data_IF_654248471675
#
_entry.id   IF_654248471675
#
_cell.length_a   1.000
_cell.length_b   1.000
_cell.length_c   1.000
_cell.angle_alpha   90.00
_cell.angle_beta   90.00
_cell.angle_gamma   90.00
#
_symmetry.space_group_name_H-M   'P 1'
#
loop_
_entity.id
_entity.type
_entity.pdbx_description
1 polymer ?
#
# COMPACT_ATOMS: atom_id res chain seq x y z
N UNK A 1 -6.21 -85.78 2.74
CA UNK A 1 -7.63 -84.90 3.23
C UNK A 1 -7.21 -83.46 3.67
N UNK A 2 -6.29 -83.86 5.05
CA UNK A 2 -5.86 -82.38 5.74
C UNK A 2 -4.32 -81.63 5.23
N UNK A 3 -3.44 -82.04 4.30
CA UNK A 3 -3.24 -81.59 3.71
C UNK A 3 -3.83 -80.32 2.76
N UNK A 4 -4.77 -81.00 2.06
CA UNK A 4 -5.14 -79.69 1.00
C UNK A 4 -6.26 -78.72 1.59
N UNK A 5 -6.68 -78.97 2.93
CA UNK A 5 -7.25 -78.03 4.23
C UNK A 5 -6.25 -77.34 4.40
N UNK A 6 -4.96 -77.63 4.91
CA UNK A 6 -4.37 -76.74 5.18
C UNK A 6 -3.13 -76.10 3.73
N UNK A 7 -3.41 -76.31 3.03
CA UNK A 7 -2.55 -75.43 1.83
C UNK A 7 -4.06 -74.23 1.22
N UNK A 8 -4.97 -74.98 1.33
CA UNK A 8 -6.11 -74.01 1.19
C UNK A 8 -6.24 -72.97 2.38
N UNK A 9 -6.65 -73.24 3.35
CA UNK A 9 -6.27 -72.38 4.30
C UNK A 9 -5.37 -70.91 4.50
N UNK A 10 -4.16 -71.41 3.99
CA UNK A 10 -2.85 -70.70 4.11
C UNK A 10 -2.83 -69.84 2.82
N UNK A 11 -3.76 -70.37 1.87
CA UNK A 11 -3.77 -69.42 0.65
C UNK A 11 -5.20 -68.52 0.45
N UNK A 12 -5.89 -68.54 1.66
CA UNK A 12 -7.51 -68.05 2.17
C UNK A 12 -6.67 -67.15 3.20
N UNK A 13 -5.78 -67.21 4.01
CA UNK A 13 -5.19 -66.38 5.04
C UNK A 13 -4.52 -65.54 4.63
N UNK A 14 -3.96 -65.65 3.40
CA UNK A 14 -2.61 -64.67 2.31
C UNK A 14 -3.64 -63.89 1.81
N UNK A 15 -4.42 -64.30 0.78
CA UNK A 15 -5.75 -63.45 0.41
C UNK A 15 -6.08 -62.61 1.43
N UNK A 16 -6.64 -62.68 2.12
CA UNK A 16 -6.95 -61.63 3.41
C UNK A 16 -6.26 -60.62 3.90
N UNK A 17 -4.64 -61.28 4.11
CA UNK A 17 -3.59 -60.32 4.77
C UNK A 17 -3.50 -59.68 3.52
N UNK A 18 -3.70 -59.85 2.03
CA UNK A 18 -3.07 -58.82 0.77
C UNK A 18 -4.82 -57.75 0.94
N UNK A 19 -6.08 -58.00 1.36
CA UNK A 19 -6.99 -57.05 1.40
C UNK A 19 -6.66 -56.73 2.00
N UNK A 20 -6.45 -56.64 3.56
CA UNK A 20 -6.35 -56.36 4.68
C UNK A 20 -4.84 -55.15 4.02
N UNK A 21 -3.60 -55.32 4.03
CA UNK A 21 -3.06 -54.55 3.62
C UNK A 21 -3.37 -53.46 2.60
N UNK A 22 -4.15 -53.85 1.37
CA UNK A 22 -4.52 -52.77 0.33
C UNK A 22 -5.56 -51.76 0.92
N UNK A 23 -6.02 -52.28 2.26
CA UNK A 23 -7.05 -51.12 3.08
C UNK A 23 -6.24 -50.18 3.47
N UNK A 24 -5.63 -51.07 4.52
CA UNK A 24 -4.23 -49.90 4.87
C UNK A 24 -3.25 -49.26 4.15
N UNK A 25 -3.09 -49.52 2.89
CA UNK A 25 -2.11 -49.02 1.97
C UNK A 25 -3.53 -47.52 1.63
N UNK A 26 -4.69 -47.94 1.53
CA UNK A 26 -5.51 -47.15 0.76
C UNK A 26 -6.15 -45.58 1.80
N UNK A 27 -6.18 -45.84 3.16
CA UNK A 27 -6.28 -45.60 4.16
C UNK A 27 -4.90 -44.17 3.92
N UNK A 28 -3.80 -45.29 4.18
CA UNK A 28 -2.27 -44.16 4.29
C UNK A 28 -2.31 -43.34 3.10
N UNK A 29 -2.51 -43.57 2.16
CA UNK A 29 -2.64 -42.66 0.91
C UNK A 29 -3.40 -41.45 1.04
N UNK A 30 -4.47 -41.86 1.21
CA UNK A 30 -5.68 -40.92 1.64
C UNK A 30 -5.77 -39.77 3.00
N UNK A 31 -4.53 -40.34 3.58
CA UNK A 31 -4.29 -39.48 4.74
C UNK A 31 -3.08 -38.80 3.89
N UNK A 32 -2.12 -39.21 3.70
CA UNK A 32 -1.19 -38.51 2.80
C UNK A 32 -1.80 -37.16 2.00
N UNK A 33 -2.57 -37.32 0.93
CA UNK A 33 -3.76 -36.89 0.41
C UNK A 33 -3.66 -35.14 0.76
N UNK A 34 -4.20 -35.47 2.15
CA UNK A 34 -4.87 -34.26 2.85
C UNK A 34 -3.42 -33.98 4.11
N UNK A 35 -2.92 -34.26 4.29
CA UNK A 35 -1.60 -34.28 5.07
C UNK A 35 -0.30 -33.00 4.78
N UNK A 36 -0.84 -32.58 3.44
CA UNK A 36 -0.06 -32.14 2.57
C UNK A 36 1.69 -31.93 3.03
N UNK A 37 2.13 -33.10 3.15
CA UNK A 37 3.68 -33.30 4.02
C UNK A 37 4.39 -32.18 3.61
N UNK A 38 5.09 -31.61 4.38
CA UNK A 38 5.79 -30.63 4.17
C UNK A 38 7.10 -31.09 4.78
N UNK A 39 8.56 -31.29 3.63
CA UNK A 39 9.62 -31.13 4.17
C UNK A 39 10.02 -29.84 4.23
N UNK A 40 10.62 -29.66 5.57
CA UNK A 40 11.12 -28.47 5.44
C UNK A 40 12.83 -28.71 4.72
N UNK A 41 13.05 -27.32 3.69
CA UNK A 41 14.00 -27.20 3.35
C UNK A 41 15.38 -27.01 4.53
N UNK A 42 16.23 -27.82 4.37
CA UNK A 42 17.64 -27.99 4.93
C UNK A 42 17.32 -27.03 6.29
N UNK A 43 17.49 -27.28 7.60
CA UNK A 43 18.51 -26.50 8.40
C UNK A 43 19.77 -26.00 8.61
N UNK A 44 19.79 -25.20 6.80
CA UNK A 44 21.54 -24.75 6.97
C UNK A 44 21.39 -23.38 7.23
N UNK A 45 22.14 -23.69 8.25
CA UNK A 45 22.85 -22.20 9.45
C UNK A 45 22.25 -21.77 10.42
N UNK A 46 22.26 -22.45 11.47
CA UNK A 46 21.64 -21.20 12.77
C UNK A 46 22.49 -20.06 12.84
N UNK A 47 23.32 -19.82 11.91
CA UNK A 47 24.05 -18.46 11.83
C UNK A 47 22.59 -17.06 12.17
N UNK A 48 22.88 -16.25 13.20
CA UNK A 48 22.46 -14.97 13.17
C UNK A 48 22.24 -14.19 11.83
N UNK A 49 20.64 -14.40 11.28
CA UNK A 49 20.19 -14.44 9.99
C UNK A 49 19.99 -12.44 10.47
N UNK A 50 20.33 -12.09 9.50
CA UNK A 50 19.94 -10.71 9.49
C UNK A 50 18.71 -10.66 8.89
N UNK A 51 17.47 -9.99 9.14
CA UNK A 51 16.29 -10.06 8.64
C UNK A 51 15.95 -8.46 8.44
N UNK A 52 15.29 -8.03 7.11
CA UNK A 52 15.34 -6.87 7.19
C UNK A 52 13.90 -6.69 6.60
N UNK A 53 13.23 -5.92 7.14
CA UNK A 53 11.76 -6.18 6.92
C UNK A 53 11.69 -4.24 6.50
N UNK A 54 10.97 -4.51 5.30
CA UNK A 54 10.50 -3.21 4.41
C UNK A 54 9.22 -2.79 4.60
N UNK A 55 8.58 -1.91 5.33
CA UNK A 55 7.23 -1.58 5.33
C UNK A 55 7.19 -0.35 4.65
N UNK A 56 5.74 -0.41 3.46
CA UNK A 56 5.59 0.86 2.70
C UNK A 56 4.82 1.81 3.78
N UNK A 57 5.29 2.77 3.76
CA UNK A 57 4.12 3.86 4.50
C UNK A 57 4.05 4.79 3.73
N UNK A 58 3.73 5.13 2.49
CA UNK A 58 3.13 6.03 1.76
C UNK A 58 1.67 6.25 2.04
N UNK A 59 1.31 7.28 1.58
CA UNK A 59 -0.61 7.30 1.47
C UNK A 59 -1.10 6.55 1.58
N UNK A 60 -0.47 6.00 0.06
CA UNK A 60 -1.92 5.06 -0.32
C UNK A 60 -2.23 3.87 0.85
N UNK A 61 -0.79 3.28 1.99
CA UNK A 61 -1.36 2.79 2.90
C UNK A 61 -2.54 3.24 3.96
N UNK A 62 -2.88 4.22 3.89
CA UNK A 62 -3.96 4.84 4.08
C UNK A 62 -5.34 3.95 3.74
N UNK A 63 -5.73 3.30 2.93
CA UNK A 63 -6.68 3.04 1.94
C UNK A 63 -7.18 1.95 2.86
N UNK A 64 -8.30 1.47 3.37
CA UNK A 64 -9.15 0.62 4.15
C UNK A 64 -9.91 -0.85 3.30
N UNK A 65 -9.35 -1.08 3.58
CA UNK A 65 -9.52 -2.97 3.27
C UNK A 65 -10.86 -3.49 4.28
N UNK A 66 -11.49 -4.77 3.78
CA UNK A 66 -12.03 -5.33 4.46
C UNK A 66 -11.82 -6.10 6.26
N UNK A 67 -10.17 -5.97 6.37
CA UNK A 67 -9.82 -5.84 7.21
C UNK A 67 -8.89 -5.07 7.93
N UNK A 68 -9.48 -3.83 7.67
CA UNK A 68 -8.81 -2.76 8.71
C UNK A 68 -8.17 -1.82 7.33
N UNK A 69 -7.09 -1.08 7.67
CA UNK A 69 -6.03 0.21 7.34
C UNK A 69 -5.25 -0.77 6.87
N UNK A 70 -4.52 -0.77 5.53
CA UNK A 70 -3.15 -1.11 5.21
C UNK A 70 -2.36 -1.38 5.67
N UNK A 71 -1.65 -0.42 6.36
CA UNK A 71 -0.84 0.20 7.28
C UNK A 71 -0.43 -1.00 8.18
N UNK A 72 -1.84 -1.44 8.90
CA UNK A 72 -2.09 -2.20 10.21
C UNK A 72 -1.86 -3.51 10.11
N UNK A 73 -2.72 -3.58 8.65
CA UNK A 73 -1.95 -5.24 7.95
C UNK A 73 -0.68 -5.70 8.37
N UNK A 74 -0.28 -4.60 7.31
CA UNK A 74 1.34 -4.87 6.97
C UNK A 74 1.92 -4.25 8.57
N UNK A 75 1.74 -3.87 9.50
CA UNK A 75 2.35 -4.01 10.62
C UNK A 75 2.06 -5.48 11.65
N UNK A 76 0.89 -5.67 11.20
CA UNK A 76 0.58 -7.32 11.91
C UNK A 76 0.75 -8.29 11.13
N UNK A 77 0.67 -8.36 9.64
CA UNK A 77 1.80 -9.41 9.08
C UNK A 77 3.84 -9.29 9.03
N UNK A 78 4.12 -7.92 9.52
CA UNK A 78 5.49 -7.93 10.30
C UNK A 78 5.50 -8.34 10.98
N UNK A 79 4.80 -8.44 12.46
CA UNK A 79 4.74 -8.99 13.67
C UNK A 79 5.04 -10.81 13.80
N UNK A 80 3.69 -10.90 13.04
CA UNK A 80 3.75 -12.69 12.56
C UNK A 80 5.58 -12.92 11.91
N UNK A 81 5.75 -12.00 11.19
CA UNK A 81 7.07 -12.48 10.71
C UNK A 81 7.79 -12.41 11.80
N UNK A 82 8.36 -11.66 12.64
CA UNK A 82 9.17 -11.27 13.57
C UNK A 82 9.40 -12.89 14.31
N UNK A 83 8.01 -12.90 14.70
CA UNK A 83 8.02 -14.08 15.94
C UNK A 83 8.13 -15.37 15.37
N UNK A 84 8.25 -15.89 14.03
CA UNK A 84 8.84 -16.59 12.91
C UNK A 84 10.15 -17.16 13.36
N UNK A 85 11.03 -15.76 13.49
CA UNK A 85 12.35 -16.04 13.48
C UNK A 85 12.70 -16.53 15.61
N UNK A 86 14.04 -16.82 15.40
CA UNK A 86 14.53 -17.04 16.45
C UNK A 86 14.90 -15.47 17.77
N UNK A 87 15.33 -15.96 18.95
CA UNK A 87 15.02 -14.40 19.65
C UNK A 87 16.84 -14.11 19.54
N UNK A 88 17.33 -14.85 18.93
CA UNK A 88 19.19 -14.57 18.55
C UNK A 88 19.25 -13.98 17.11
N UNK A 89 18.01 -13.74 16.43
CA UNK A 89 18.03 -12.91 15.12
C UNK A 89 18.37 -11.41 15.27
N UNK A 90 19.18 -10.87 14.16
CA UNK A 90 18.96 -9.57 14.12
C UNK A 90 18.22 -8.85 13.05
N UNK A 91 17.19 -7.56 13.62
CA UNK A 91 15.96 -6.62 12.70
C UNK A 91 16.96 -6.10 12.56
N UNK A 92 16.40 -5.42 10.90
CA UNK A 92 16.39 -4.04 10.42
C UNK A 92 14.88 -3.76 9.92
N UNK A 93 14.73 -2.39 10.37
CA UNK A 93 13.04 -1.98 9.35
C UNK A 93 13.84 -0.77 8.54
N UNK A 94 13.42 -0.99 7.21
CA UNK A 94 13.25 -0.04 6.48
C UNK A 94 11.70 0.53 6.18
N UNK A 95 11.94 2.03 6.18
CA UNK A 95 10.26 2.52 5.64
C UNK A 95 10.65 3.75 4.33
N UNK A 96 9.52 3.98 4.30
CA UNK A 96 9.54 5.38 2.98
C UNK A 96 10.56 6.60 3.44
N UNK A 97 10.54 6.80 4.72
CA UNK A 97 11.06 7.97 5.89
C UNK A 97 12.16 8.00 6.19
N UNK A 98 12.63 6.42 7.08
CA UNK A 98 14.04 6.05 7.48
C UNK A 98 14.42 4.86 7.47
N UNK A 99 15.80 4.37 7.70
CA UNK A 99 15.95 3.23 7.78
C UNK A 99 16.86 2.74 8.94
N UNK A 100 16.84 1.92 9.47
CA UNK A 100 17.43 1.10 10.79
C UNK A 100 18.89 0.70 10.28
N UNK A 101 20.39 1.35 10.84
CA UNK A 101 21.57 0.93 9.57
C UNK A 101 22.70 0.32 11.12
N UNK A 102 21.45 -0.10 12.21
CA UNK A 102 21.70 -0.97 13.47
C UNK A 102 20.61 -2.34 13.51
N UNK A 103 21.48 -2.92 14.03
CA UNK A 103 20.45 -4.55 14.43
C UNK A 103 19.85 -4.26 15.61
N UNK A 104 18.63 -4.73 15.05
CA UNK A 104 17.13 -4.38 16.60
C UNK A 104 16.95 -6.05 17.12
N UNK A 105 16.33 -5.99 18.55
CA UNK A 105 15.75 -6.57 18.60
C UNK A 105 14.44 -7.14 18.38
N UNK A 106 13.83 -8.33 19.43
CA UNK A 106 12.67 -8.67 18.14
C UNK A 106 11.34 -7.44 19.04
N UNK A 107 11.46 -6.55 20.61
CA UNK A 107 11.21 -5.48 21.14
C UNK A 107 10.86 -4.52 20.37
N UNK A 108 12.03 -4.47 20.21
CA UNK A 108 12.86 -2.50 19.35
C UNK A 108 12.42 -2.93 18.09
N UNK A 109 12.31 -3.57 17.87
CA UNK A 109 11.53 -3.82 15.73
C UNK A 109 9.83 -3.60 15.85
N UNK A 110 9.69 -3.92 17.02
CA UNK A 110 8.10 -4.32 17.15
C UNK A 110 7.50 -3.05 17.35
N UNK A 111 8.25 -2.66 18.40
CA UNK A 111 7.99 -1.35 18.92
C UNK A 111 7.90 -0.31 18.02
N UNK A 112 9.00 0.11 17.02
CA UNK A 112 9.41 1.01 15.94
C UNK A 112 8.39 0.68 14.85
N UNK A 113 7.31 -0.92 14.14
CA UNK A 113 6.67 -0.83 13.99
C UNK A 113 4.99 -0.12 14.25
N UNK A 114 5.14 -0.42 15.86
CA UNK A 114 3.90 0.08 16.35
C UNK A 114 3.37 1.47 15.74
N UNK A 115 4.71 2.41 16.38
CA UNK A 115 5.13 3.85 16.36
C UNK A 115 4.80 4.00 15.05
N UNK A 116 4.94 3.09 13.66
CA UNK A 116 5.06 3.71 11.78
C UNK A 116 3.35 4.13 11.87
N UNK A 117 3.91 5.65 11.20
CA UNK A 117 2.27 6.36 10.53
C UNK A 117 2.76 6.57 8.89
N UNK A 118 1.61 6.62 8.34
CA UNK A 118 1.99 7.20 6.75
C UNK A 118 2.73 8.41 6.91
N UNK A 119 3.12 8.70 5.30
CA UNK A 119 3.96 9.72 5.20
C UNK A 119 3.63 10.08 3.66
N UNK A 120 4.35 11.31 2.90
CA UNK A 120 3.85 11.17 1.66
C UNK A 120 5.00 10.98 0.93
N UNK A 121 6.54 10.26 1.37
CA UNK A 121 7.75 9.82 0.66
C UNK A 121 6.95 8.47 0.14
N UNK A 122 7.63 8.50 -0.93
CA UNK A 122 7.85 6.80 -1.71
C UNK A 122 9.08 6.92 -2.32
N UNK A 123 9.27 5.71 -1.97
CA UNK A 123 11.12 4.60 -1.96
C UNK A 123 10.55 3.96 -3.21
N UNK A 124 11.43 3.78 -4.21
CA UNK A 124 11.77 2.81 -5.13
C UNK A 124 11.91 1.11 -4.42
N UNK A 125 11.65 0.02 -4.66
CA UNK A 125 12.38 -1.45 -4.22
C UNK A 125 13.82 -1.08 -4.39
N UNK A 126 14.15 -1.01 -5.42
CA UNK A 126 15.59 -0.96 -5.84
C UNK A 126 16.76 0.29 -5.01
N UNK A 127 15.61 1.53 -4.38
CA UNK A 127 16.42 2.13 -3.49
C UNK A 127 16.51 1.64 -2.16
N UNK A 128 15.67 0.63 -1.52
CA UNK A 128 15.77 0.06 -0.22
C UNK A 128 16.65 -1.12 -0.69
N UNK A 129 16.97 -2.00 -1.27
CA UNK A 129 17.93 -3.24 -2.04
C UNK A 129 19.41 -2.12 -1.74
N UNK A 130 19.64 -1.22 -2.85
CA UNK A 130 20.65 -0.58 -2.74
C UNK A 130 21.34 0.02 -1.01
N UNK A 131 20.15 0.78 -0.21
CA UNK A 131 20.38 0.75 1.12
C UNK A 131 20.81 -0.49 1.98
N UNK A 132 20.16 -1.40 2.05
CA UNK A 132 20.08 -2.71 2.23
C UNK A 132 21.88 -2.98 1.73
N UNK A 133 22.03 -3.20 1.25
CA UNK A 133 23.79 -3.21 0.71
C UNK A 133 24.78 -2.64 1.18
N UNK A 134 24.39 -1.76 1.48
CA UNK A 134 25.55 -0.36 2.39
C UNK A 134 25.73 -1.17 3.77
N UNK A 135 23.99 -1.51 4.24
CA UNK A 135 24.36 -2.28 5.90
C UNK A 135 24.64 -3.39 6.09
N UNK A 136 24.19 -4.38 5.03
CA UNK A 136 24.79 -5.79 4.79
C UNK A 136 25.19 -6.28 3.37
N UNK A 137 26.60 -6.93 3.32
CA UNK A 137 26.70 -7.80 1.97
C UNK A 137 26.18 -9.25 2.01
N UNK A 138 25.90 -9.64 2.80
CA UNK A 138 25.69 -10.93 3.22
C UNK A 138 24.43 -11.46 2.27
N UNK A 139 24.28 -12.72 2.49
CA UNK A 139 22.39 -12.95 1.91
C UNK A 139 21.91 -12.91 2.91
N UNK A 140 21.04 -12.16 2.77
CA UNK A 140 19.82 -12.07 4.05
C UNK A 140 18.49 -11.97 3.45
N UNK A 141 17.70 -12.61 4.78
CA UNK A 141 16.18 -11.82 4.18
C UNK A 141 15.54 -10.65 4.04
N UNK A 142 14.83 -10.60 3.22
CA UNK A 142 14.19 -9.34 2.88
C UNK A 142 12.89 -9.62 2.89
N UNK A 143 11.76 -8.77 3.46
CA UNK A 143 10.64 -8.82 3.73
C UNK A 143 10.07 -7.47 2.89
N UNK A 144 9.33 -7.52 1.99
CA UNK A 144 8.79 -6.44 1.49
C UNK A 144 6.98 -6.32 1.43
N UNK A 145 6.88 -5.45 2.58
CA UNK A 145 5.20 -5.44 2.86
C UNK A 145 4.60 -3.78 2.15
N UNK A 146 4.17 -4.17 0.76
CA UNK A 146 3.28 -2.54 -0.04
C UNK A 146 2.06 -3.04 -0.58
N UNK A 147 1.70 -2.25 -1.39
CA UNK A 147 0.59 -2.03 -2.02
C UNK A 147 0.75 -2.72 -3.77
N UNK A 148 2.11 -2.50 -3.63
CA UNK A 148 2.67 -2.43 -5.07
C UNK A 148 2.09 -1.87 -5.95
N UNK A 149 2.44 -0.21 -6.36
CA UNK A 149 2.30 0.80 -7.24
C UNK A 149 3.29 0.48 -8.01
N UNK A 150 2.59 0.93 -9.35
CA UNK A 150 3.41 0.59 -10.15
C UNK A 150 4.99 1.48 -10.27
N UNK A 151 4.57 2.41 -9.73
CA UNK A 151 5.66 3.62 -9.30
C UNK A 151 6.86 2.93 -8.46
N UNK A 152 6.16 1.63 -7.55
CA UNK A 152 7.61 1.24 -6.49
C UNK A 152 8.19 0.28 -7.07
N UNK A 153 7.32 -0.44 -8.57
CA UNK A 153 8.07 -1.47 -8.72
C UNK A 153 8.92 -1.55 -10.29
N UNK A 154 10.25 -1.51 -9.88
CA UNK A 154 11.06 -1.63 -11.06
C UNK A 154 12.11 -3.20 -11.37
N UNK A 155 10.61 -3.98 -11.50
CA UNK A 155 10.95 -5.75 -11.37
C UNK A 155 12.65 -5.86 -11.96
N UNK A 156 12.31 -5.58 -13.51
CA UNK A 156 13.66 -5.44 -13.94
C UNK A 156 15.02 -5.02 -13.49
N UNK A 157 15.25 -4.57 -12.43
CA UNK A 157 16.32 -4.17 -11.44
C UNK A 157 16.77 -4.66 -10.44
N UNK A 158 15.39 -5.76 -10.41
CA UNK A 158 15.98 -6.45 -9.03
C UNK A 158 17.07 -7.72 -9.15
N UNK A 159 17.16 -8.53 -10.37
CA UNK A 159 17.60 -9.04 -10.89
C UNK A 159 19.21 -9.50 -10.26
N UNK A 160 19.86 -8.62 -9.18
CA UNK A 160 21.23 -8.37 -9.33
C UNK A 160 21.44 -9.22 -7.78
N UNK A 161 20.95 -9.55 -7.03
CA UNK A 161 20.86 -9.95 -5.59
C UNK A 161 20.52 -11.40 -5.26
N UNK A 162 21.63 -11.10 -4.45
CA UNK A 162 21.81 -12.81 -4.00
C UNK A 162 20.78 -12.84 -2.09
N UNK A 163 20.19 -12.17 -1.87
CA UNK A 163 19.29 -12.07 -0.98
C UNK A 163 18.27 -12.84 -1.32
N UNK A 164 17.42 -13.11 -0.48
CA UNK A 164 16.43 -13.59 -0.42
C UNK A 164 15.03 -12.77 -0.28
N UNK A 165 14.34 -12.58 -1.52
CA UNK A 165 13.72 -11.00 -1.44
C UNK A 165 12.11 -11.87 -1.50
N UNK A 166 11.61 -11.80 -0.58
CA UNK A 166 9.67 -12.10 0.38
C UNK A 166 9.03 -11.17 -0.60
N UNK A 167 8.05 -10.71 -1.19
CA UNK A 167 7.26 -9.98 -1.33
C UNK A 167 6.04 -9.88 -0.81
N UNK A 168 5.23 -9.26 -0.11
CA UNK A 168 4.20 -9.46 0.50
C UNK A 168 3.08 -8.54 0.24
N UNK A 169 2.09 -8.71 -0.55
CA UNK A 169 1.25 -8.01 -1.29
C UNK A 169 0.15 -7.20 -0.24
N UNK A 170 0.24 -6.23 -0.06
CA UNK A 170 -0.67 -5.48 0.98
C UNK A 170 -2.14 -4.96 0.31
N UNK A 171 -3.04 -5.30 -0.25
CA UNK A 171 -3.99 -4.61 -1.57
C UNK A 171 -5.58 -4.77 -0.59
N UNK A 172 -6.14 -3.97 -1.29
CA UNK A 172 -7.74 -4.24 -1.15
C UNK A 172 -8.40 -4.73 -2.32
N UNK A 173 -9.24 -5.29 -1.95
CA UNK A 173 -9.99 -5.97 -2.23
C UNK A 173 -10.79 -5.40 -3.70
N UNK A 174 -10.83 -4.30 -3.27
CA UNK A 174 -12.00 -2.77 -4.09
C UNK A 174 -10.79 -2.29 -4.39
N UNK A 175 -10.49 -1.83 -6.02
CA UNK A 175 -9.85 -0.75 -6.51
C UNK A 175 -10.53 0.51 -6.91
N UNK A 176 -11.92 0.61 -6.04
CA UNK A 176 -12.55 1.70 -6.74
C UNK A 176 -11.81 2.98 -5.98
N UNK A 177 -12.01 4.06 -6.68
CA UNK A 177 -11.43 5.07 -6.20
C UNK A 177 -11.80 6.65 -7.25
N UNK A 178 -12.26 7.88 -6.56
CA UNK A 178 -12.53 8.72 -7.12
C UNK A 178 -11.30 9.87 -6.58
N UNK A 179 -10.59 10.50 -7.20
CA UNK A 179 -9.45 11.58 -6.65
C UNK A 179 -9.54 12.81 -7.14
N UNK A 180 -9.34 13.58 -6.40
CA UNK A 180 -9.34 15.04 -6.71
C UNK A 180 -7.93 15.27 -7.23
N UNK A 181 -7.81 15.51 -8.78
CA UNK A 181 -6.64 15.48 -9.29
C UNK A 181 -5.87 17.13 -9.44
N UNK A 182 -6.52 18.43 -9.87
CA UNK A 182 -6.42 19.52 -9.45
C UNK A 182 -7.56 20.59 -9.82
N UNK A 183 -7.62 21.64 -8.75
CA UNK A 183 -8.41 22.76 -8.64
C UNK A 183 -7.36 24.25 -8.94
N UNK A 184 -8.42 24.92 -9.98
CA UNK A 184 -7.64 26.15 -9.90
C UNK A 184 -8.65 27.34 -10.03
N UNK A 185 -8.51 28.36 -10.34
CA UNK A 185 -9.20 29.82 -10.40
C UNK A 185 -8.73 30.01 -11.39
N UNK A 186 -9.37 30.88 -12.34
CA UNK A 186 -9.24 31.75 -13.31
C UNK A 186 -9.34 33.19 -13.35
N UNK A 187 -8.13 33.28 -13.53
CA UNK A 187 -7.56 34.91 -13.49
C UNK A 187 -6.31 35.27 -12.64
N UNK A 188 -5.94 36.12 -12.54
CA UNK A 188 -4.86 36.43 -11.76
C UNK A 188 -4.99 37.43 -10.57
N UNK A 189 -6.00 37.89 -10.24
CA UNK A 189 -6.29 38.80 -9.32
C UNK A 189 -8.02 38.41 -8.63
N UNK A 190 -7.78 37.81 -7.84
CA UNK A 190 -9.24 37.39 -6.47
C UNK A 190 -9.47 38.75 -5.99
N UNK A 191 -10.92 39.37 -6.63
CA UNK A 191 -11.78 40.50 -6.29
C UNK A 191 -12.67 40.07 -4.97
N UNK A 192 -12.67 40.95 -4.30
CA UNK A 192 -13.77 40.77 -3.07
C UNK A 192 -14.76 41.31 -3.63
N UNK A 193 -15.70 41.00 -3.14
CA UNK A 193 -17.20 41.15 -3.21
C UNK A 193 -17.83 40.78 -4.61
N UNK A 194 -17.15 39.79 -5.43
CA UNK A 194 -17.56 39.22 -6.76
C UNK A 194 -17.47 38.17 -6.83
N UNK A 195 -18.23 37.38 -7.41
CA UNK A 195 -18.19 35.37 -7.66
C UNK A 195 -16.97 35.46 -8.46
N UNK A 196 -16.49 33.87 -7.19
CA UNK A 196 -14.95 33.47 -8.35
C UNK A 196 -15.77 32.32 -8.75
N UNK A 197 -15.27 31.90 -9.99
CA UNK A 197 -14.63 30.71 -10.17
C UNK A 197 -13.59 29.66 -9.98
N UNK A 198 -13.89 28.67 -9.26
CA UNK A 198 -12.75 27.77 -8.84
C UNK A 198 -13.33 26.16 -9.66
N UNK A 199 -12.37 26.01 -10.63
CA UNK A 199 -12.43 24.44 -11.33
C UNK A 199 -11.80 23.78 -11.21
N UNK A 200 -12.42 22.37 -11.02
CA UNK A 200 -12.27 21.09 -10.11
C UNK A 200 -11.83 20.10 -11.54
N UNK A 201 -10.80 18.85 -11.28
CA UNK A 201 -10.64 18.09 -12.09
C UNK A 201 -10.70 17.12 -11.05
N UNK A 202 -11.63 15.78 -11.69
CA UNK A 202 -11.56 14.87 -10.50
C UNK A 202 -11.92 13.61 -11.63
N UNK A 203 -10.96 12.57 -11.31
CA UNK A 203 -10.77 11.23 -12.27
C UNK A 203 -11.44 10.32 -11.12
N UNK A 204 -11.99 9.71 -12.21
CA UNK A 204 -13.19 8.58 -11.40
C UNK A 204 -12.84 6.95 -12.32
N UNK A 205 -12.47 6.42 -11.32
CA UNK A 205 -11.47 4.76 -11.63
C UNK A 205 -12.60 3.80 -11.52
N UNK A 206 -13.67 4.58 -10.74
CA UNK A 206 -15.01 3.57 -10.67
C UNK A 206 -16.03 4.04 -11.48
N UNK A 207 -16.04 2.96 -13.21
CA UNK A 207 -17.66 3.14 -13.53
C UNK A 207 -18.20 2.87 -13.20
N UNK A 208 -18.64 2.62 -11.65
CA UNK A 208 -19.95 2.54 -10.70
C UNK A 208 -20.32 3.59 -10.27
N UNK A 209 -19.49 4.22 -9.64
CA UNK A 209 -20.10 5.81 -9.01
C UNK A 209 -20.67 7.01 -9.69
N UNK A 210 -21.90 7.15 -10.01
CA UNK A 210 -22.65 7.99 -10.53
C UNK A 210 -22.32 8.93 -10.02
N UNK A 211 -22.65 9.56 -8.25
CA UNK A 211 -22.48 10.83 -7.48
C UNK A 211 -21.42 10.62 -6.46
N UNK A 212 -21.09 11.19 -6.17
CA UNK A 212 -20.11 11.70 -4.82
C UNK A 212 -20.31 13.26 -4.33
N UNK A 213 -20.57 13.66 -3.21
CA UNK A 213 -20.50 14.68 -2.72
C UNK A 213 -19.42 15.48 -2.29
N UNK A 214 -19.49 16.65 -2.94
CA UNK A 214 -18.56 17.74 -2.54
C UNK A 214 -18.79 18.28 -1.66
N UNK A 215 -17.36 18.85 -1.19
CA UNK A 215 -17.53 20.58 -0.39
C UNK A 215 -16.62 20.99 -0.71
N UNK A 216 -16.96 22.84 -1.00
CA UNK A 216 -15.72 23.19 -1.14
C UNK A 216 -15.95 24.26 0.36
N UNK A 217 -14.52 24.67 0.72
CA UNK A 217 -14.57 25.44 2.33
C UNK A 217 -13.43 26.59 1.93
N UNK A 218 -13.75 27.76 2.06
CA UNK A 218 -12.96 28.65 2.22
C UNK A 218 -12.67 29.52 3.48
N UNK A 219 -10.90 29.79 3.97
CA UNK A 219 -10.73 30.03 5.50
C UNK A 219 -12.03 29.51 6.74
N UNK A 220 -11.95 27.61 6.19
CA UNK A 220 -12.69 26.92 7.18
C UNK A 220 -14.30 27.11 7.54
N UNK A 221 -14.98 27.77 6.39
CA UNK A 221 -16.32 28.29 6.26
C UNK A 221 -16.58 27.58 4.90
N UNK A 222 -17.29 26.40 4.84
CA UNK A 222 -18.25 25.94 3.59
C UNK A 222 -18.50 26.87 2.66
N UNK A 223 -18.87 27.08 1.60
CA UNK A 223 -18.98 27.94 0.66
C UNK A 223 -19.62 26.91 -0.45
N UNK A 224 -19.52 25.77 -0.61
CA UNK A 224 -20.68 24.96 -1.03
C UNK A 224 -20.71 23.47 -1.28
N UNK A 225 -21.95 22.75 -0.85
CA UNK A 225 -21.66 21.55 -0.29
C UNK A 225 -22.78 21.21 -1.81
N UNK A 226 -22.33 20.05 -2.12
CA UNK A 226 -23.08 19.76 -3.75
C UNK A 226 -22.79 17.96 -3.75
N UNK A 227 -23.90 17.26 -5.05
CA UNK A 227 -23.47 16.25 -5.45
C UNK A 227 -22.89 16.24 -6.72
N UNK A 228 -21.73 16.00 -7.03
CA UNK A 228 -21.36 15.98 -8.39
C UNK A 228 -21.86 14.83 -9.13
N UNK A 229 -22.00 15.08 -10.40
CA UNK A 229 -22.50 13.70 -11.07
C UNK A 229 -21.57 13.41 -12.52
N UNK A 230 -21.37 12.35 -12.54
CA UNK A 230 -20.27 11.55 -13.43
C UNK A 230 -20.81 11.19 -14.62
N UNK A 231 -20.33 11.71 -15.82
CA UNK A 231 -20.64 10.73 -17.06
C UNK A 231 -19.87 9.69 -17.08
N UNK A 232 -19.70 8.96 -18.17
CA UNK A 232 -18.94 7.85 -18.88
C UNK A 232 -17.54 8.06 -19.16
N UNK A 233 -17.22 9.29 -18.63
CA UNK A 233 -15.67 9.90 -18.96
C UNK A 233 -14.87 9.50 -17.83
N UNK A 234 -13.91 9.16 -17.89
CA UNK A 234 -12.68 8.98 -16.91
C UNK A 234 -12.41 10.18 -15.79
N UNK A 235 -12.35 10.87 -16.65
CA UNK A 235 -11.85 12.42 -16.12
C UNK A 235 -13.09 13.87 -16.46
N UNK A 236 -13.42 14.22 -15.12
CA UNK A 236 -14.23 15.26 -15.85
C UNK A 236 -13.64 16.55 -15.17
N UNK A 237 -14.25 17.59 -15.62
CA UNK A 237 -13.84 19.02 -14.73
C UNK A 237 -15.33 19.49 -14.54
N UNK A 238 -15.30 20.03 -13.08
CA UNK A 238 -16.47 20.65 -12.70
C UNK A 238 -16.02 22.26 -12.41
N UNK A 239 -17.36 22.97 -12.43
CA UNK A 239 -17.11 24.56 -12.14
C UNK A 239 -18.10 24.39 -11.23
N UNK A 240 -17.70 25.48 -10.17
CA UNK A 240 -18.14 25.96 -8.73
C UNK A 240 -17.77 27.47 -8.92
N UNK A 241 -18.86 28.58 -8.64
CA UNK A 241 -19.10 29.85 -8.49
C UNK A 241 -19.13 30.01 -7.18
N UNK A 242 -18.47 31.22 -6.20
CA UNK A 242 -18.68 31.44 -4.65
C UNK A 242 -18.48 33.10 -4.93
N UNK A 243 -19.42 33.82 -3.88
CA UNK A 243 -18.89 35.04 -3.88
C UNK A 243 -18.19 35.29 -2.27
N UNK A 244 -16.85 36.10 -2.82
CA UNK A 244 -15.92 36.04 -1.99
C UNK A 244 -15.45 37.30 -1.28
N UNK A 245 -16.17 37.16 0.25
CA UNK A 245 -16.41 38.19 1.01
C UNK A 245 -14.97 38.65 1.86
N UNK A 246 -14.00 38.01 2.03
CA UNK A 246 -12.88 38.03 2.55
C UNK A 246 -11.74 37.63 1.48
N UNK A 247 -10.31 38.05 1.56
CA UNK A 247 -9.17 37.36 1.17
C UNK A 247 -9.01 36.02 1.07
N UNK A 248 -8.78 35.19 0.22
CA UNK A 248 -8.88 33.92 0.06
C UNK A 248 -7.12 33.35 1.15
N UNK A 249 -7.09 32.64 2.17
CA UNK A 249 -6.12 32.67 2.87
C UNK A 249 -5.46 30.79 2.83
N UNK A 250 -6.72 29.98 2.68
CA UNK A 250 -7.44 28.72 2.64
C UNK A 250 -8.62 28.33 1.97
N UNK A 251 -8.08 27.56 0.62
CA UNK A 251 -9.49 27.17 -0.15
C UNK A 251 -9.38 25.75 -0.45
N UNK A 252 -10.11 24.63 0.37
CA UNK A 252 -9.95 23.48 0.93
C UNK A 252 -11.08 22.90 -0.50
N UNK A 253 -11.14 21.50 -1.14
CA UNK A 253 -12.12 21.13 -1.63
C UNK A 253 -12.04 19.49 -1.36
N UNK A 254 -13.07 18.95 -0.99
CA UNK A 254 -12.59 17.51 -0.44
C UNK A 254 -14.55 16.80 -1.17
N UNK A 255 -13.74 15.55 -1.12
CA UNK A 255 -14.93 14.63 -1.82
C UNK A 255 -15.20 13.35 -0.93
N UNK A 256 -16.20 12.55 -0.83
CA UNK A 256 -16.48 11.61 -0.26
C UNK A 256 -16.27 10.71 -0.87
N UNK A 257 -15.19 9.51 -0.86
CA UNK A 257 -15.03 8.49 -1.42
C UNK A 257 -14.02 7.51 -0.03
N UNK A 258 -14.60 6.53 -0.81
CA UNK A 258 -14.01 5.37 0.21
C UNK A 258 -13.74 4.32 -1.08
N UNK A 259 -12.63 2.84 -0.93
CA UNK A 259 -11.92 3.22 0.00
C UNK A 259 -10.63 4.04 0.44
N UNK A 260 -10.36 4.24 -0.21
CA UNK A 260 -9.15 5.15 -0.67
C UNK A 260 -9.77 6.74 -0.30
N UNK A 261 -8.74 7.40 0.58
CA UNK A 261 -9.16 8.53 1.35
C UNK A 261 -8.02 9.71 1.41
N UNK A 262 -6.94 9.60 1.00
CA UNK A 262 -5.87 9.89 1.02
C UNK A 262 -5.53 11.42 0.01
N UNK A 263 -6.65 10.61 -1.44
CA UNK A 263 -6.99 11.70 -2.45
C UNK A 263 -7.83 12.42 -2.56
N UNK A 264 -8.85 12.09 -1.53
CA UNK A 264 -10.04 12.93 -1.25
C UNK A 264 -10.26 14.41 -1.32
N UNK A 265 -8.93 15.02 -1.23
CA UNK A 265 -8.85 16.95 -0.39
C UNK A 265 -7.88 17.16 -1.10
N UNK A 266 -7.88 18.21 -1.48
CA UNK A 266 -6.75 19.29 -2.24
C UNK A 266 -7.16 20.66 -1.62
N UNK A 267 -5.99 21.18 -0.69
CA UNK A 267 -5.99 22.62 -0.34
C UNK A 267 -5.19 23.48 -1.43
N UNK A 268 -5.54 24.83 -1.42
CA UNK A 268 -5.09 25.44 -1.70
C UNK A 268 -4.94 26.96 -1.14
N UNK A 269 -3.26 27.44 -1.05
CA UNK A 269 -3.71 29.01 -0.31
C UNK A 269 -2.89 29.67 -1.33
N UNK A 270 -4.01 30.49 -1.98
CA UNK A 270 -3.75 31.51 -2.95
C UNK A 270 -2.90 32.59 -2.33
N UNK A 271 -1.81 32.71 -2.52
CA UNK A 271 -0.71 33.90 -2.46
C UNK A 271 -1.27 34.99 -3.10
N UNK A 272 -1.30 36.51 -2.81
CA UNK A 272 -1.66 37.10 -3.81
C UNK A 272 -0.10 37.86 -4.31
N UNK A 273 -0.56 37.80 -5.77
CA UNK A 273 0.07 37.96 -7.05
C UNK A 273 1.19 38.75 -6.54
N UNK A 274 1.27 40.22 -6.06
CA UNK A 274 1.93 40.94 -5.39
C UNK A 274 3.68 40.42 -5.11
N UNK A 275 3.60 39.33 -3.86
CA UNK A 275 4.45 38.88 -2.89
C UNK A 275 4.97 37.67 -4.31
N UNK A 276 4.64 36.99 -4.87
CA UNK A 276 4.99 36.12 -5.46
C UNK A 276 6.46 36.54 -6.65
N UNK A 277 6.23 37.86 -7.22
CA UNK A 277 7.75 38.36 -7.75
C UNK A 277 9.15 38.71 -6.63
N UNK A 278 8.56 38.13 -5.92
CA UNK A 278 10.08 38.96 -4.81
C UNK A 278 10.56 37.12 -4.28
N UNK A 279 10.18 36.81 -4.00
CA UNK A 279 10.50 35.89 -3.68
C UNK A 279 10.40 34.22 -4.31
N UNK A 280 11.92 33.78 -4.27
CA UNK A 280 12.01 32.09 -5.07
C UNK A 280 11.26 31.34 -4.59
N UNK A 281 10.44 30.66 -4.91
CA UNK A 281 9.20 29.23 -4.54
C UNK A 281 10.43 28.45 -4.29
N UNK A 282 10.19 27.83 -2.77
CA UNK A 282 10.59 26.78 -2.41
C UNK A 282 9.15 26.18 -2.59
N UNK A 283 8.68 24.99 -3.13
CA UNK A 283 7.82 24.20 -2.89
C UNK A 283 8.12 22.95 -1.85
N UNK A 284 7.39 23.39 -0.68
CA UNK A 284 7.34 22.38 0.04
C UNK A 284 6.14 21.47 0.41
N UNK A 285 6.96 19.89 -0.17
CA UNK A 285 5.73 18.88 0.12
C UNK A 285 4.66 18.96 -1.57
N UNK A 286 4.94 17.98 -2.35
CA UNK A 286 4.02 17.84 -3.28
C UNK A 286 2.87 18.32 -4.30
N UNK A 287 3.34 19.72 -4.55
CA UNK A 287 2.22 20.53 -5.37
C UNK A 287 3.29 21.19 -6.02
N UNK A 288 2.97 20.92 -7.22
CA UNK A 288 3.75 21.95 -8.22
C UNK A 288 2.56 22.84 -8.89
N UNK A 289 2.92 24.32 -9.19
CA UNK A 289 2.06 25.32 -9.11
C UNK A 289 2.47 25.42 -10.77
N UNK A 290 1.67 25.44 -11.95
CA UNK A 290 2.02 25.97 -12.71
C UNK A 290 1.21 26.95 -13.44
N UNK A 291 2.06 27.92 -14.14
CA UNK A 291 1.00 28.91 -15.06
C UNK A 291 0.87 28.55 -16.87
N UNK A 292 -0.19 28.26 -17.03
CA UNK A 292 -0.49 27.87 -18.56
C UNK A 292 -1.77 28.77 -18.99
N UNK A 293 -1.47 29.32 -19.94
CA UNK A 293 -2.80 30.15 -20.89
C UNK A 293 -3.11 31.26 -19.99
N UNK A 294 -2.51 32.00 -18.99
CA UNK A 294 -2.77 32.80 -17.66
C UNK A 294 -3.73 31.90 -16.39
N UNK A 295 -3.59 31.36 -16.28
CA UNK A 295 -4.49 30.23 -15.05
C UNK A 295 -3.37 29.85 -14.61
N UNK A 296 -3.82 29.91 -12.94
CA UNK A 296 -3.08 29.64 -12.24
C UNK A 296 -3.48 27.82 -11.61
N UNK A 297 -2.87 26.94 -12.31
CA UNK A 297 -3.20 25.15 -11.61
C UNK A 297 -2.43 25.10 -10.60
N UNK A 298 -2.96 24.06 -9.75
CA UNK A 298 -2.28 23.41 -8.77
C UNK A 298 -2.32 21.94 -9.11
N UNK A 299 -1.30 21.63 -8.72
CA UNK A 299 -1.61 19.83 -9.32
C UNK A 299 -0.90 19.14 -7.71
N UNK A 300 -1.09 18.07 -7.77
CA UNK A 300 -0.75 16.83 -6.98
C UNK A 300 1.01 16.50 -8.05
N UNK A 301 1.75 16.19 -7.08
CA UNK A 301 3.36 15.75 -7.18
C UNK A 301 3.31 14.09 -6.75
#
# INVERSE_FOLDING_TARGET
>A
LDEVKLKNNKKRNIKNLLILASRIIAIAFLVLAFAKPYKPVNKEDKSIKNVFIYIDNSLSMDAISEKGRLLDIAKNKSEDIINSYESSSSFYLLTNDFTTNYPLNKEDITQKITELETNGNIRSIVEILNEKKLISKNRDHIYILSDLQEETIRINELLDTNDIIHIIPIQTTNNNNVSVDSVWIEGPILLKNRNQDIYLRVTNFDNTKKQIPITLEVNNKIKIKQLINFTEEKEEEFKFSFNLDSNINICRVSIQDYPIVFDNELTLSPRNTMDALSSNLHAKVGWGIYYENSRLKYYRC
#
